data_IF_298442659129
#
_entry.id   IF_298442659129
#
_cell.length_a   1.000
_cell.length_b   1.000
_cell.length_c   1.000
_cell.angle_alpha   90.00
_cell.angle_beta   90.00
_cell.angle_gamma   90.00
#
_symmetry.space_group_name_H-M   'P 1'
#
loop_
_entity.id
_entity.type
_entity.pdbx_description
1 polymer ?
#
# COMPACT_ATOMS: atom_id res chain seq x y z
N UNK A 1 1.57 -18.45 -22.79
CA UNK A 1 0.59 -18.25 -21.24
C UNK A 1 1.04 -18.00 -20.39
N UNK A 2 0.20 -16.72 -19.81
CA UNK A 2 0.81 -15.85 -18.52
C UNK A 2 0.76 -16.66 -17.67
N UNK A 3 1.56 -17.12 -16.45
CA UNK A 3 1.56 -18.00 -15.51
C UNK A 3 1.01 -17.35 -14.25
N UNK A 4 0.14 -18.45 -13.94
CA UNK A 4 -0.92 -18.16 -12.65
C UNK A 4 -0.52 -18.10 -11.54
N UNK A 5 -1.18 -17.70 -10.39
CA UNK A 5 -0.13 -17.76 -8.62
C UNK A 5 -0.59 -19.52 -8.79
N UNK A 6 -1.14 -19.75 -8.64
CA UNK A 6 -1.41 -21.33 -8.15
C UNK A 6 -0.37 -22.46 -9.02
N UNK A 7 -0.13 -22.07 -10.38
CA UNK A 7 1.26 -22.50 -11.30
C UNK A 7 2.51 -22.13 -10.43
N UNK A 8 2.90 -21.37 -9.81
CA UNK A 8 3.95 -20.40 -8.82
C UNK A 8 3.99 -21.12 -7.43
N UNK A 9 3.03 -21.28 -6.95
CA UNK A 9 2.82 -21.83 -5.48
C UNK A 9 3.09 -23.35 -5.61
N UNK A 10 2.79 -24.13 -6.97
CA UNK A 10 2.54 -25.79 -7.00
C UNK A 10 4.24 -25.89 -7.00
N UNK A 11 5.05 -25.65 -8.02
CA UNK A 11 6.12 -25.04 -8.50
C UNK A 11 7.20 -24.91 -7.00
N UNK A 12 6.36 -24.42 -5.84
CA UNK A 12 7.40 -24.15 -4.94
C UNK A 12 7.20 -25.02 -3.97
N UNK A 13 6.30 -26.09 -3.98
CA UNK A 13 5.64 -27.28 -3.71
C UNK A 13 4.88 -27.29 -2.54
N UNK A 14 4.00 -25.93 -2.57
CA UNK A 14 2.69 -25.91 -1.94
C UNK A 14 1.32 -26.71 -2.55
N UNK A 15 1.44 -27.77 -1.05
CA UNK A 15 0.24 -28.37 -1.22
C UNK A 15 -0.72 -27.33 -1.53
N UNK A 16 -2.61 -28.29 -2.24
CA UNK A 16 -3.43 -27.63 -2.37
C UNK A 16 -4.28 -27.56 -1.23
N UNK A 17 -3.91 -28.22 0.32
CA UNK A 17 -4.36 -27.89 1.65
C UNK A 17 -4.05 -26.81 2.11
N UNK A 18 -2.97 -26.28 1.99
CA UNK A 18 -2.44 -25.25 2.52
C UNK A 18 -2.88 -23.72 1.39
N UNK A 19 -2.56 -23.97 0.44
CA UNK A 19 -3.36 -22.68 -0.72
C UNK A 19 -5.03 -22.86 -0.42
N UNK A 20 -5.76 -23.68 0.19
CA UNK A 20 -6.77 -23.08 0.11
C UNK A 20 -6.90 -22.91 1.68
N UNK A 21 -6.23 -22.61 2.78
CA UNK A 21 -6.04 -22.02 4.16
C UNK A 21 -5.61 -21.36 3.99
N UNK A 22 -4.49 -20.57 3.07
CA UNK A 22 -4.29 -19.25 2.87
C UNK A 22 -5.40 -18.32 2.57
N UNK A 23 -6.25 -19.23 1.24
CA UNK A 23 -7.19 -18.29 0.95
C UNK A 23 -8.14 -18.29 1.91
N UNK A 24 -8.47 -19.13 3.20
CA UNK A 24 -9.45 -19.07 4.09
C UNK A 24 -9.18 -17.75 5.05
N UNK A 25 -7.53 -17.40 5.07
CA UNK A 25 -6.80 -16.81 6.32
C UNK A 25 -7.15 -15.26 5.63
N UNK A 26 -6.67 -15.24 4.38
CA UNK A 26 -6.82 -13.74 3.73
C UNK A 26 -8.27 -12.98 3.51
N UNK A 27 -9.40 -14.70 3.41
CA UNK A 27 -10.97 -14.07 3.34
C UNK A 27 -10.96 -13.55 5.12
N UNK A 28 -10.41 -14.14 6.15
CA UNK A 28 -10.78 -13.56 7.48
C UNK A 28 -10.39 -12.49 7.68
N UNK A 29 -8.82 -12.03 7.17
CA UNK A 29 -8.09 -10.89 7.88
C UNK A 29 -8.72 -9.82 6.94
N UNK A 30 -9.35 -9.74 5.66
CA UNK A 30 -10.46 -9.18 5.22
C UNK A 30 -12.14 -8.53 5.55
N UNK A 31 -12.43 -9.32 6.54
CA UNK A 31 -13.31 -9.25 7.31
C UNK A 31 -14.62 -10.63 6.40
N UNK A 32 -14.05 -11.03 5.50
CA UNK A 32 -15.30 -11.51 4.49
C UNK A 32 -15.52 -12.61 4.79
N UNK A 33 -16.89 -13.02 4.69
CA UNK A 33 -17.40 -14.49 4.79
C UNK A 33 -16.66 -15.33 4.44
N UNK A 34 -16.63 -16.82 5.31
CA UNK A 34 -16.18 -17.82 4.61
C UNK A 34 -16.15 -18.29 3.50
N UNK A 35 -17.28 -18.20 2.90
CA UNK A 35 -17.82 -17.95 1.38
C UNK A 35 -16.57 -17.90 0.40
N UNK A 36 -16.05 -16.51 0.48
CA UNK A 36 -15.27 -15.82 -0.06
C UNK A 36 -13.77 -16.28 -0.60
N UNK A 37 -13.51 -17.36 0.39
CA UNK A 37 -12.11 -18.26 0.00
C UNK A 37 -12.01 -18.74 -1.01
N UNK A 38 -12.95 -19.68 -1.76
CA UNK A 38 -13.55 -20.02 -2.81
C UNK A 38 -12.80 -19.29 -3.96
N UNK A 39 -13.52 -18.05 -4.33
CA UNK A 39 -13.28 -16.94 -5.12
C UNK A 39 -12.00 -16.21 -5.02
N UNK A 40 -11.65 -16.25 -3.60
CA UNK A 40 -10.18 -15.93 -3.65
C UNK A 40 -9.00 -16.78 -4.07
N UNK A 41 -9.60 -18.42 -3.92
CA UNK A 41 -8.98 -19.26 -4.64
C UNK A 41 -9.04 -19.70 -5.50
N UNK A 42 -9.64 -19.13 -6.35
CA UNK A 42 -10.35 -19.02 -8.17
C UNK A 42 -9.71 -18.04 -8.72
N UNK A 43 -9.65 -16.96 -7.85
CA UNK A 43 -9.14 -15.79 -8.76
C UNK A 43 -7.45 -16.02 -9.09
N UNK A 44 -6.71 -16.23 -7.39
CA UNK A 44 -5.44 -17.04 -7.47
C UNK A 44 -5.01 -18.19 -8.60
N UNK A 45 -5.85 -18.98 -9.01
CA UNK A 45 -5.79 -19.93 -9.92
C UNK A 45 -5.86 -19.85 -11.64
N UNK A 46 -6.54 -18.15 -11.77
CA UNK A 46 -6.94 -18.59 -12.87
C UNK A 46 -6.41 -16.97 -13.34
N UNK A 47 -6.12 -16.51 -12.59
CA UNK A 47 -5.68 -14.40 -12.85
C UNK A 47 -4.14 -14.45 -12.91
N UNK A 48 -3.55 -13.72 -13.88
CA UNK A 48 -2.09 -13.01 -13.96
C UNK A 48 -1.54 -12.31 -12.75
N UNK A 49 -0.58 -12.33 -12.19
CA UNK A 49 -0.49 -10.87 -11.17
C UNK A 49 -0.15 -9.87 -11.81
N UNK A 50 -0.91 -9.51 -11.09
CA UNK A 50 -0.50 -7.66 -11.32
C UNK A 50 0.28 -7.18 -11.07
N UNK A 51 0.90 -6.39 -12.43
CA UNK A 51 2.09 -5.54 -12.04
C UNK A 51 2.42 -4.16 -11.36
N UNK A 52 3.24 -3.96 -10.41
CA UNK A 52 3.48 -2.78 -9.47
C UNK A 52 4.66 -2.19 -9.80
N UNK A 53 4.24 -0.79 -9.93
CA UNK A 53 5.53 -0.09 -9.72
C UNK A 53 5.56 0.76 -8.04
N UNK A 54 6.48 0.38 -7.25
CA UNK A 54 6.65 1.12 -5.83
C UNK A 54 7.27 2.05 -6.09
N UNK A 55 6.98 3.48 -5.85
CA UNK A 55 8.10 4.50 -5.87
C UNK A 55 7.26 5.10 -4.59
N UNK A 56 9.48 5.35 -4.13
CA UNK A 56 10.13 5.93 -3.29
C UNK A 56 10.19 7.67 -3.03
N UNK A 57 9.46 8.59 -2.47
CA UNK A 57 8.98 10.25 -2.89
C UNK A 57 9.58 10.27 -1.27
N UNK A 58 9.53 11.34 -0.90
CA UNK A 58 10.08 11.89 1.24
C UNK A 58 9.84 10.85 1.65
N UNK A 59 10.42 9.83 2.12
CA UNK A 59 9.93 8.62 3.02
C UNK A 59 10.58 8.46 4.01
N UNK A 60 10.61 7.33 4.68
CA UNK A 60 11.56 7.26 6.25
C UNK A 60 11.20 5.46 6.10
N UNK A 61 10.94 4.52 5.03
CA UNK A 61 11.23 3.43 4.59
C UNK A 61 9.97 2.31 5.91
N UNK A 62 9.14 2.84 6.79
CA UNK A 62 8.37 2.08 7.64
C UNK A 62 7.44 2.00 6.63
N UNK A 63 6.29 2.64 5.78
CA UNK A 63 5.82 1.40 5.16
C UNK A 63 6.19 0.16 4.53
N UNK A 64 6.97 0.42 3.87
CA UNK A 64 7.87 -1.23 3.29
C UNK A 64 8.54 -1.99 4.29
N UNK A 65 8.56 -1.44 5.46
CA UNK A 65 9.03 -2.35 6.86
C UNK A 65 7.59 -3.21 7.27
N UNK A 66 6.60 -2.11 7.30
CA UNK A 66 5.58 -2.46 7.80
C UNK A 66 5.15 -3.54 6.86
N UNK A 67 5.01 -3.73 5.51
CA UNK A 67 4.52 -4.60 4.68
C UNK A 67 4.96 -5.84 4.93
N UNK A 68 6.31 -6.00 4.67
CA UNK A 68 7.39 -7.04 5.14
C UNK A 68 7.03 -7.65 6.81
N UNK A 69 6.32 -7.14 7.21
CA UNK A 69 5.57 -7.63 8.73
C UNK A 69 4.44 -8.23 8.27
N UNK A 70 3.81 -7.94 7.20
CA UNK A 70 2.44 -8.74 7.71
C UNK A 70 2.46 -10.68 7.60
N UNK A 71 1.53 -10.80 8.03
CA UNK A 71 1.27 -12.73 8.81
C UNK A 71 0.61 -13.11 7.25
N UNK A 72 -0.61 -12.73 6.78
CA UNK A 72 -1.72 -13.27 6.85
C UNK A 72 -2.44 -12.62 5.59
N UNK A 73 -1.93 -12.41 4.45
CA UNK A 73 -0.47 -13.32 3.64
C UNK A 73 0.91 -12.80 3.95
N UNK A 74 1.59 -13.70 3.86
CA UNK A 74 3.00 -12.79 4.29
C UNK A 74 3.50 -12.37 2.90
N UNK A 75 4.16 -10.86 3.31
CA UNK A 75 5.27 -10.58 2.05
C UNK A 75 5.59 -11.21 0.93
N UNK A 76 6.48 -12.36 1.30
CA UNK A 76 7.15 -13.46 0.59
C UNK A 76 5.38 -13.80 -0.73
N UNK A 77 4.65 -13.74 -0.39
CA UNK A 77 3.28 -14.40 -1.08
C UNK A 77 2.70 -13.89 -1.57
N UNK A 78 2.63 -12.29 -1.06
CA UNK A 78 2.41 -11.25 -2.09
C UNK A 78 3.33 -10.68 -3.11
N UNK A 79 4.56 -10.67 -2.66
CA UNK A 79 5.54 -10.46 -4.11
C UNK A 79 6.04 -11.43 -4.54
N UNK A 80 5.78 -12.96 -4.37
CA UNK A 80 6.23 -13.46 -5.74
C UNK A 80 4.77 -14.38 -6.38
N UNK A 81 4.02 -14.49 -6.11
CA UNK A 81 2.47 -14.50 -5.95
C UNK A 81 1.47 -13.54 -6.41
N UNK A 82 0.88 -13.13 -5.61
CA UNK A 82 -0.42 -12.26 -6.38
C UNK A 82 0.30 -10.83 -6.98
N UNK A 83 1.24 -10.28 -6.81
CA UNK A 83 1.62 -9.01 -7.36
C UNK A 83 2.74 -9.71 -8.54
N UNK A 84 3.40 -8.84 -9.37
CA UNK A 84 4.95 -8.52 -10.14
C UNK A 84 5.02 -7.34 -9.00
N UNK A 85 5.81 -7.46 -8.29
CA UNK A 85 6.46 -5.98 -8.07
C UNK A 85 7.90 -5.69 -8.50
N UNK A 86 7.87 -4.96 -9.89
CA UNK A 86 8.33 -4.87 -11.13
C UNK A 86 9.41 -3.99 -10.56
N UNK A 87 8.91 -2.88 -9.85
CA UNK A 87 10.03 -1.70 -9.07
C UNK A 87 9.90 -1.50 -7.77
N UNK A 88 10.93 -1.69 -7.21
CA UNK A 88 10.84 -1.41 -5.79
C UNK A 88 12.59 -1.09 -4.99
N UNK A 89 13.36 0.24 -5.02
CA UNK A 89 14.29 0.76 -5.07
C UNK A 89 14.92 -0.12 -3.57
N UNK A 90 13.97 -0.58 -2.69
CA UNK A 90 14.34 -1.52 -1.02
C UNK A 90 15.12 -2.42 -1.44
N UNK A 91 14.02 -3.36 -2.39
CA UNK A 91 14.58 -5.03 -2.12
C UNK A 91 14.76 -5.64 -4.21
N UNK A 92 14.75 -4.73 -4.65
CA UNK A 92 15.01 -4.86 -6.47
C UNK A 92 16.58 -5.38 -6.21
N UNK A 93 16.64 -6.30 -7.40
CA UNK A 93 18.10 -6.58 -7.43
C UNK A 93 18.80 -5.81 -8.55
N UNK A 94 17.93 -4.89 -9.18
CA UNK A 94 18.55 -4.15 -10.40
C UNK A 94 19.14 -2.72 -9.91
N UNK A 95 19.89 -1.64 -10.16
CA UNK A 95 20.12 -0.74 -10.05
C UNK A 95 20.62 0.84 -10.69
N UNK A 96 20.63 1.53 -10.54
CA UNK A 96 21.16 2.71 -11.64
C UNK A 96 20.43 2.94 -13.04
N UNK A 97 21.48 2.63 -14.40
CA UNK A 97 20.32 2.51 -15.44
C UNK A 97 19.32 1.62 -15.38
N UNK A 98 19.59 0.57 -15.18
CA UNK A 98 18.74 -0.73 -15.29
C UNK A 98 17.48 -0.67 -14.05
N UNK A 99 17.53 0.01 -13.49
CA UNK A 99 16.14 0.45 -11.94
C UNK A 99 15.86 1.29 -12.71
N UNK A 100 15.96 2.59 -14.08
CA UNK A 100 15.08 3.31 -14.32
C UNK A 100 15.02 2.95 -15.46
N UNK A 101 15.37 1.83 -15.97
CA UNK A 101 14.85 1.30 -17.50
C UNK A 101 13.49 0.50 -17.38
N UNK A 102 13.23 -0.24 -16.25
CA UNK A 102 12.41 -0.79 -15.76
C UNK A 102 10.67 -0.27 -15.32
N UNK A 103 11.00 0.76 -14.96
CA UNK A 103 9.59 1.60 -15.02
C UNK A 103 8.84 1.95 -16.56
N UNK A 104 9.95 2.56 -17.40
CA UNK A 104 9.63 2.47 -18.86
C UNK A 104 8.86 1.31 -19.38
N UNK A 105 9.82 -0.16 -19.16
CA UNK A 105 9.37 -0.74 -19.29
C UNK A 105 8.17 -1.43 -18.99
N UNK A 106 7.81 -1.06 -17.82
CA UNK A 106 6.52 -1.43 -17.34
C UNK A 106 5.19 -0.75 -17.40
N UNK A 107 5.48 0.87 -17.82
CA UNK A 107 4.58 1.21 -18.73
C UNK A 107 4.66 1.36 -19.84
N UNK A 108 5.01 1.02 -20.74
CA UNK A 108 5.23 0.77 -22.04
C UNK A 108 4.20 -0.67 -22.22
N UNK A 109 4.75 -1.68 -21.33
CA UNK A 109 4.01 -3.09 -21.25
C UNK A 109 2.99 -3.38 -20.90
N UNK A 110 2.77 -2.32 -19.64
CA UNK A 110 0.81 -2.41 -18.93
C UNK A 110 0.31 -1.55 -18.17
N UNK A 111 0.58 -0.51 -19.50
CA UNK A 111 -0.06 0.83 -19.82
C UNK A 111 -1.53 0.19 -19.45
N UNK A 112 -2.69 1.11 -18.14
CA UNK A 112 -3.55 0.94 -18.16
C UNK A 112 -3.90 0.18 -17.35
N UNK A 113 -3.20 -1.07 -16.98
CA UNK A 113 -2.69 -1.98 -16.03
C UNK A 113 -1.90 -2.63 -14.91
N UNK A 114 -0.81 -1.87 -14.39
CA UNK A 114 -0.09 -1.82 -13.44
C UNK A 114 -0.86 -0.93 -12.54
N UNK A 115 -0.64 -1.08 -11.09
CA UNK A 115 -0.52 -0.74 -9.86
C UNK A 115 0.43 0.39 -9.42
N UNK A 116 0.26 1.85 -9.55
CA UNK A 116 1.49 2.44 -8.93
C UNK A 116 0.95 2.47 -7.21
N UNK A 117 1.98 1.99 -6.56
CA UNK A 117 2.11 2.08 -5.52
C UNK A 117 3.02 3.21 -4.87
N UNK A 118 2.76 4.36 -4.03
CA UNK A 118 3.56 5.47 -3.33
C UNK A 118 3.54 5.79 -1.84
N UNK A 119 4.92 5.42 -1.94
CA UNK A 119 5.74 5.47 -0.36
C UNK A 119 6.25 7.23 -0.18
N UNK A 120 5.78 7.89 0.56
CA UNK A 120 6.30 9.08 1.00
C UNK A 120 5.53 10.21 0.47
N UNK A 121 5.88 11.49 0.20
CA UNK A 121 5.57 12.74 -0.37
C UNK A 121 6.33 13.25 -1.49
N UNK A 122 5.79 14.04 -2.69
CA UNK A 122 6.65 14.89 -3.56
C UNK A 122 7.12 15.95 -2.64
N UNK A 123 8.00 16.63 -2.73
CA UNK A 123 8.42 18.43 -2.47
C UNK A 123 8.09 18.83 -3.55
N UNK A 124 7.10 19.48 -3.78
CA UNK A 124 6.94 21.12 -4.75
C UNK A 124 7.41 22.76 -4.40
N UNK A 125 7.93 22.75 -3.53
CA UNK A 125 8.23 24.12 -3.26
C UNK A 125 9.10 24.13 -4.23
N UNK A 126 9.04 25.70 -5.03
CA UNK A 126 10.23 26.16 -5.93
C UNK A 126 11.02 26.83 -5.77
N UNK A 127 10.81 28.09 -4.90
CA UNK A 127 11.77 29.17 -4.62
C UNK A 127 12.96 28.67 -4.13
N UNK A 128 12.78 27.90 -3.34
CA UNK A 128 14.05 27.59 -2.55
C UNK A 128 14.68 26.43 -2.93
N UNK A 129 14.14 25.15 -2.84
CA UNK A 129 14.50 23.87 -3.85
C UNK A 129 14.26 23.59 -5.45
N UNK A 130 13.74 24.43 -6.11
CA UNK A 130 13.19 24.48 -7.20
C UNK A 130 12.62 22.97 -7.49
N UNK A 131 11.82 22.35 -7.11
CA UNK A 131 10.96 21.47 -6.75
C UNK A 131 12.32 20.15 -6.43
N UNK A 132 13.41 20.02 -5.94
CA UNK A 132 14.48 19.43 -6.13
C UNK A 132 14.33 18.49 -4.92
N UNK A 133 13.46 18.79 -3.73
CA UNK A 133 13.87 18.20 -2.31
C UNK A 133 14.09 16.34 -2.17
N UNK A 134 13.37 15.87 -3.39
CA UNK A 134 13.89 14.47 -3.44
C UNK A 134 14.17 14.17 -4.91
N UNK A 135 15.06 13.74 -4.91
CA UNK A 135 16.13 13.91 -6.37
C UNK A 135 15.88 12.26 -6.73
N UNK A 136 15.88 11.38 -7.91
CA UNK A 136 15.89 10.39 -8.32
C UNK A 136 16.43 10.76 -9.64
N UNK A 137 17.86 9.40 -9.51
CA UNK A 137 18.30 9.49 -10.93
C UNK A 137 18.49 11.39 -11.62
N UNK A 138 18.61 12.07 -11.10
CA UNK A 138 19.31 13.58 -11.29
C UNK A 138 17.71 13.98 -12.06
N UNK A 139 16.30 13.77 -11.44
CA UNK A 139 15.00 14.63 -12.04
C UNK A 139 14.88 14.08 -10.27
N UNK A 140 13.71 15.31 -10.32
CA UNK A 140 12.48 15.58 -9.44
C UNK A 140 11.85 14.23 -9.08
N UNK A 141 11.42 13.50 -8.16
CA UNK A 141 10.62 12.30 -7.91
C UNK A 141 9.01 12.17 -8.44
N UNK A 142 8.78 14.29 -8.59
CA UNK A 142 7.54 14.64 -9.15
C UNK A 142 7.45 13.93 -10.20
N UNK A 143 8.31 14.05 -11.33
CA UNK A 143 8.67 13.33 -12.80
C UNK A 143 8.16 12.34 -12.98
N UNK A 144 9.07 10.83 -12.52
CA UNK A 144 8.62 10.12 -12.58
C UNK A 144 7.38 9.85 -11.72
N UNK A 145 6.65 10.32 -10.71
CA UNK A 145 5.34 9.87 -9.96
C UNK A 145 4.36 10.37 -11.15
N UNK A 146 4.42 11.51 -11.97
CA UNK A 146 3.38 11.90 -13.07
C UNK A 146 3.77 11.03 -14.03
N UNK A 147 4.71 10.85 -14.44
CA UNK A 147 5.00 9.73 -15.85
C UNK A 147 3.79 8.49 -15.20
N UNK A 148 4.37 8.06 -14.22
CA UNK A 148 3.99 6.59 -14.19
C UNK A 148 2.62 7.19 -13.62
N UNK A 149 1.92 7.85 -13.07
CA UNK A 149 0.50 8.17 -12.90
C UNK A 149 -0.12 8.14 -13.94
N UNK A 150 -0.30 8.98 -14.91
CA UNK A 150 -0.70 8.83 -16.58
C UNK A 150 -1.57 7.62 -16.57
N UNK A 151 -0.12 6.79 -16.35
CA UNK A 151 -0.92 5.01 -17.19
C UNK A 151 -0.93 4.31 -16.24
N UNK A 152 -1.03 4.38 -14.94
CA UNK A 152 -1.28 3.19 -13.91
C UNK A 152 -3.26 3.38 -13.87
N UNK A 153 -3.62 1.77 -13.53
CA UNK A 153 -4.71 1.39 -13.21
C UNK A 153 -5.14 2.05 -12.37
N UNK A 154 -4.78 2.25 -11.10
CA UNK A 154 -4.81 2.95 -9.83
C UNK A 154 -3.79 3.12 -9.38
N UNK A 155 -3.65 3.92 -8.24
CA UNK A 155 -3.13 4.55 -7.24
C UNK A 155 -2.85 4.43 -5.86
N UNK A 156 -2.02 3.84 -5.29
CA UNK A 156 -2.15 3.85 -3.81
C UNK A 156 -0.84 4.72 -3.24
N UNK A 157 -1.76 5.44 -2.15
CA UNK A 157 -1.62 6.03 -1.72
C UNK A 157 -0.59 5.23 0.16
N UNK A 158 0.52 4.75 0.12
CA UNK A 158 0.88 3.78 1.65
C UNK A 158 1.16 4.84 2.46
N UNK A 159 0.49 5.36 3.61
CA UNK A 159 1.09 6.07 4.75
C UNK A 159 0.68 7.17 4.74
N UNK A 160 0.44 7.61 6.14
CA UNK A 160 0.24 9.03 6.25
C UNK A 160 1.02 10.18 5.68
N UNK A 161 2.20 10.03 5.29
CA UNK A 161 2.88 10.56 4.00
C UNK A 161 2.14 11.31 3.12
N UNK A 162 2.31 9.91 1.79
CA UNK A 162 1.43 9.65 0.58
C UNK A 162 -0.27 9.92 0.51
N UNK A 163 -0.84 9.44 1.82
CA UNK A 163 -2.32 10.55 2.18
C UNK A 163 -2.30 11.30 2.03
N UNK A 164 -1.80 12.22 3.24
CA UNK A 164 -2.41 13.55 3.52
C UNK A 164 -0.63 14.47 3.63
N UNK A 165 0.25 13.52 3.36
CA UNK A 165 1.52 14.75 4.24
C UNK A 165 2.46 14.51 5.45
N UNK A 166 1.55 14.11 6.67
CA UNK A 166 2.18 13.55 7.54
C UNK A 166 3.23 14.43 8.36
N UNK A 167 4.29 13.79 8.60
CA UNK A 167 5.53 15.15 9.82
C UNK A 167 6.38 15.63 8.56
N UNK A 168 6.38 15.50 7.25
CA UNK A 168 6.83 16.19 6.06
C UNK A 168 6.34 17.78 6.13
N UNK A 169 4.80 17.35 5.86
CA UNK A 169 4.16 18.79 5.77
C UNK A 169 3.56 19.59 6.76
N UNK A 170 4.00 18.94 7.76
CA UNK A 170 3.69 19.75 9.50
C UNK A 170 4.41 21.09 9.08
N UNK A 171 3.94 22.10 10.19
CA UNK A 171 4.42 23.47 9.59
C UNK A 171 5.68 23.49 10.25
N UNK A 172 6.70 24.04 9.84
CA UNK A 172 6.81 25.08 8.39
C UNK A 172 6.34 24.42 7.24
N UNK A 173 6.34 23.34 6.74
CA UNK A 173 6.64 22.48 5.60
C UNK A 173 7.50 22.84 4.62
N UNK A 174 9.16 22.82 4.80
CA UNK A 174 10.40 23.30 4.24
C UNK A 174 10.40 22.71 2.70
N UNK A 175 9.88 21.46 2.58
CA UNK A 175 9.86 21.14 1.25
C UNK A 175 8.56 21.45 -0.11
N UNK A 176 7.24 21.88 1.03
CA UNK A 176 5.89 22.14 0.03
C UNK A 176 5.58 19.87 -0.49
N UNK A 177 6.30 19.54 0.87
CA UNK A 177 5.90 18.16 0.92
C UNK A 177 4.03 17.96 0.86
N UNK A 178 3.75 17.80 -0.33
CA UNK A 178 2.31 17.26 -0.72
C UNK A 178 2.05 16.23 -1.22
N UNK A 179 0.75 15.70 -0.23
CA UNK A 179 0.40 14.37 -0.21
C UNK A 179 -0.47 14.10 -1.79
N UNK A 180 -0.16 13.02 -2.36
CA UNK A 180 -0.51 12.50 -3.87
C UNK A 180 -1.69 12.78 -4.57
N UNK A 181 -2.68 12.43 -3.60
CA UNK A 181 -4.04 12.95 -4.48
C UNK A 181 -4.47 14.47 -4.75
N UNK A 182 -3.35 15.54 -3.86
CA UNK A 182 -3.12 17.13 -4.26
C UNK A 182 -2.01 17.38 -5.56
N UNK A 183 -1.21 16.70 -5.92
CA UNK A 183 -0.14 17.06 -6.94
C UNK A 183 -0.87 17.10 -8.05
N UNK A 184 -0.57 18.20 -8.92
CA UNK A 184 -0.94 18.58 -9.77
C UNK A 184 -0.43 17.71 -10.96
N UNK A 185 -1.51 17.83 -12.34
CA UNK A 185 -1.28 17.00 -13.34
C UNK A 185 -0.87 15.25 -13.38
N UNK A 186 -1.33 14.81 -12.13
CA UNK A 186 -0.89 13.60 -11.66
C UNK A 186 -1.87 12.79 -12.84
N UNK A 187 -3.37 12.66 -13.52
CA UNK A 187 -3.59 11.96 -14.13
C UNK A 187 -5.08 11.70 -13.72
N UNK A 188 -5.69 10.53 -14.39
CA UNK A 188 -7.48 10.48 -14.07
C UNK A 188 -7.52 9.23 -12.95
N UNK A 189 -6.45 8.28 -12.48
CA UNK A 189 -6.01 7.19 -11.97
C UNK A 189 -6.90 7.35 -10.65
N UNK A 190 -7.86 6.85 -10.22
CA UNK A 190 -8.39 6.46 -8.56
C UNK A 190 -7.25 6.18 -7.80
N UNK A 191 -7.65 7.17 -7.12
CA UNK A 191 -6.34 7.00 -5.91
C UNK A 191 -6.99 6.38 -4.06
N UNK A 192 -6.57 5.51 -4.47
CA UNK A 192 -6.58 4.65 -2.55
C UNK A 192 -5.77 5.05 -1.44
N UNK A 193 -6.02 5.63 -0.53
CA UNK A 193 -5.28 6.39 0.73
C UNK A 193 -5.57 5.18 1.78
N UNK A 194 -4.03 4.84 1.90
CA UNK A 194 -3.67 3.15 3.15
C UNK A 194 -2.99 4.33 4.05
N UNK A 195 -3.61 5.39 5.21
CA UNK A 195 -3.14 6.20 5.98
C UNK A 195 -2.22 4.86 7.12
N UNK A 196 -1.56 5.81 7.92
CA UNK A 196 -1.05 5.13 8.58
C UNK A 196 0.73 5.47 8.99
N UNK A 197 1.38 5.76 10.07
CA UNK A 197 3.00 5.96 10.01
C UNK A 197 3.67 4.51 10.97
N UNK A 198 3.63 3.41 10.52
CA UNK A 198 3.30 2.89 9.18
C UNK A 198 2.03 2.46 9.19
N UNK A 199 1.17 2.32 7.53
CA UNK A 199 0.09 1.74 7.66
C UNK A 199 -0.25 -0.14 8.77
N UNK A 200 -1.07 -0.81 8.84
CA UNK A 200 -1.36 -2.08 9.32
C UNK A 200 -0.51 -2.90 8.15
N UNK A 201 -0.12 -3.55 8.58
CA UNK A 201 0.71 -4.74 7.26
C UNK A 201 -0.38 -5.74 6.57
N UNK A 202 -1.22 -6.10 7.92
CA UNK A 202 -2.69 -6.88 6.94
C UNK A 202 -3.48 -6.00 6.10
N UNK A 203 -3.41 -4.60 6.64
CA UNK A 203 -4.32 -3.43 5.53
C UNK A 203 -4.17 -3.35 4.19
N UNK A 204 -2.54 -3.17 4.28
CA UNK A 204 -1.67 -2.99 3.05
C UNK A 204 -2.11 -4.59 2.34
N UNK A 205 -2.06 -5.91 2.80
CA UNK A 205 -1.18 -6.68 2.01
C UNK A 205 -3.26 -7.17 1.48
N UNK A 206 -4.21 -7.26 2.23
CA UNK A 206 -5.53 -7.21 1.73
C UNK A 206 -5.92 -5.92 0.91
N UNK A 207 -5.49 -4.84 0.58
CA UNK A 207 -6.19 -4.26 -0.02
C UNK A 207 -5.38 -4.29 -1.71
N UNK A 208 -3.95 -4.72 -1.59
CA UNK A 208 -3.58 -6.00 -2.64
C UNK A 208 -4.73 -6.97 -2.88
N UNK A 209 -4.59 -7.85 -1.73
CA UNK A 209 -5.79 -9.07 -2.31
C UNK A 209 -7.11 -8.92 -2.69
N UNK A 210 -7.92 -8.00 -2.45
CA UNK A 210 -8.92 -7.40 -2.48
C UNK A 210 -9.16 -6.92 -4.12
N UNK A 211 -7.91 -6.26 -4.59
CA UNK A 211 -8.02 -5.70 -6.16
C UNK A 211 -8.01 -6.86 -6.82
N UNK A 212 -6.87 -7.95 -6.88
CA UNK A 212 -6.47 -8.99 -7.46
C UNK A 212 -7.80 -10.13 -7.59
N UNK A 213 -9.33 -10.15 -6.82
CA UNK A 213 -9.69 -11.31 -5.79
C UNK A 213 -10.77 -10.81 -7.31
N UNK A 214 -11.14 -9.30 -6.92
CA UNK A 214 -12.13 -8.84 -7.43
C UNK A 214 -12.23 -8.33 -9.01
N UNK A 215 -10.91 -8.03 -9.09
CA UNK A 215 -10.76 -6.99 -10.28
C UNK A 215 -11.27 -5.47 -10.18
N UNK A 216 -11.45 -4.98 -8.90
CA UNK A 216 -11.89 -3.72 -8.76
C UNK A 216 -11.55 -3.59 -7.11
N UNK A 217 -11.95 -2.09 -7.10
CA UNK A 217 -11.10 -1.07 -6.10
C UNK A 217 -12.26 -1.64 -5.28
N UNK A 218 -11.94 -1.71 -3.98
CA UNK A 218 -12.36 -1.38 -2.64
C UNK A 218 -13.59 -0.29 -2.23
N UNK A 219 -14.63 -0.63 -1.72
CA UNK A 219 -15.07 0.52 -1.48
C UNK A 219 -14.54 1.32 -0.75
N UNK A 220 -14.27 2.89 -1.59
CA UNK A 220 -14.20 3.82 -0.41
C UNK A 220 -14.78 4.62 0.41
N UNK A 221 -14.31 5.06 1.90
CA UNK A 221 -15.08 6.26 2.40
C UNK A 221 -14.82 7.50 1.82
N UNK A 222 -15.52 8.78 2.49
CA UNK A 222 -15.45 10.03 1.90
C UNK A 222 -14.11 10.97 1.96
N UNK A 223 -13.24 9.98 2.45
CA UNK A 223 -11.52 10.54 2.21
C UNK A 223 -10.75 9.75 0.91
N UNK A 224 -11.51 8.85 0.54
CA UNK A 224 -10.69 8.12 -0.13
C UNK A 224 -10.21 6.78 0.66
N UNK A 225 -10.37 6.11 1.77
CA UNK A 225 -9.90 5.27 2.89
C UNK A 225 -10.72 3.69 2.31
N UNK A 226 -9.95 2.80 2.14
CA UNK A 226 -10.70 1.44 2.29
C UNK A 226 -12.03 1.19 3.75
N UNK A 227 -13.70 1.61 3.11
CA UNK A 227 -14.46 1.36 4.19
C UNK A 227 -14.20 0.21 5.09
N UNK A 228 -13.83 -1.13 4.39
CA UNK A 228 -13.48 -2.29 5.54
C UNK A 228 -12.79 -2.22 6.11
N UNK A 229 -11.54 -1.61 6.19
CA UNK A 229 -10.58 -0.90 7.82
C UNK A 229 -10.46 0.44 8.14
N UNK A 230 -11.12 1.12 7.57
CA UNK A 230 -11.14 2.88 7.70
C UNK A 230 -12.41 3.29 8.49
N UNK A 231 -13.81 2.46 8.59
CA UNK A 231 -15.22 2.74 8.95
C UNK A 231 -15.37 3.19 10.15
N UNK A 232 -14.51 2.78 11.26
CA UNK A 232 -15.36 3.29 12.30
C UNK A 232 -13.88 3.82 13.16
N UNK A 233 -14.09 5.06 14.01
CA UNK A 233 -13.30 5.34 15.26
C UNK A 233 -12.82 4.34 15.99
N UNK A 234 -11.26 4.89 16.29
CA UNK A 234 -10.51 3.22 17.25
C UNK A 234 -11.43 3.52 18.87
N UNK A 235 -11.65 4.65 19.39
CA UNK A 235 -12.75 5.06 20.32
C UNK A 235 -13.43 4.16 20.22
N UNK A 236 -14.18 3.81 19.72
CA UNK A 236 -15.44 3.30 19.49
C UNK A 236 -15.61 1.44 19.71
N UNK A 237 -14.41 1.04 19.32
CA UNK A 237 -13.85 -0.38 19.71
C UNK A 237 -13.15 -0.81 20.80
N UNK A 238 -12.54 0.42 21.08
CA UNK A 238 -11.91 0.30 22.18
C UNK A 238 -11.83 -0.42 23.50
N UNK A 239 -10.99 -1.53 23.69
CA UNK A 239 -11.84 -2.68 24.87
C UNK A 239 -11.56 -1.80 26.45
N UNK A 240 -10.89 -0.48 26.26
CA UNK A 240 -10.92 0.58 27.77
C UNK A 240 -11.85 1.45 27.17
N UNK A 241 -13.04 1.43 26.51
CA UNK A 241 -14.38 1.87 26.68
C UNK A 241 -15.05 1.98 27.98
N UNK A 242 -15.15 1.32 28.27
CA UNK A 242 -15.79 0.87 30.12
C UNK A 242 -15.29 1.63 31.27
N UNK A 243 -14.47 2.08 31.19
CA UNK A 243 -13.33 2.65 31.96
C UNK A 243 -13.74 4.05 31.86
N UNK A 244 -13.64 4.65 30.54
CA UNK A 244 -13.71 6.03 29.96
C UNK A 244 -15.01 6.15 30.09
N UNK A 245 -16.57 5.47 29.97
CA UNK A 245 -17.40 6.18 30.26
C UNK A 245 -17.50 5.99 31.77
N UNK A 246 -16.94 5.10 32.89
CA UNK A 246 -16.61 5.14 34.44
C UNK A 246 -15.81 6.20 34.61
N UNK A 247 -15.36 7.22 34.06
CA UNK A 247 -14.64 8.18 34.34
C UNK A 247 -13.34 7.79 35.17
N UNK A 248 -12.52 6.67 34.45
CA UNK A 248 -11.73 6.05 35.42
C UNK A 248 -10.42 6.33 34.10
N UNK A 249 -9.50 7.10 34.76
CA UNK A 249 -8.35 7.80 33.74
C UNK A 249 -7.29 7.93 34.01
N UNK A 250 -6.32 7.61 33.03
CA UNK A 250 -4.95 7.45 33.70
C UNK A 250 -4.34 8.79 34.01
N UNK A 251 -4.25 9.77 35.03
CA UNK A 251 -3.66 10.78 35.13
C UNK A 251 -1.87 11.38 35.19
N UNK A 252 -1.15 10.00 35.00
CA UNK A 252 -0.06 9.92 34.94
C UNK A 252 0.63 8.74 34.63
N UNK A 253 1.78 8.96 33.59
CA UNK A 253 2.30 7.66 33.39
C UNK A 253 2.82 6.90 34.49
N UNK A 254 2.38 5.43 34.62
CA UNK A 254 2.79 4.13 35.50
C UNK A 254 1.55 4.57 36.68
N UNK A 255 1.17 4.99 37.16
CA UNK A 255 0.00 5.15 38.34
C UNK A 255 -0.54 4.11 38.59
N UNK A 256 -1.15 4.04 40.04
CA UNK A 256 -1.96 2.84 40.11
C UNK A 256 -2.53 2.93 39.18
N UNK A 257 -4.09 3.57 38.37
CA UNK A 257 -5.05 3.67 37.32
C UNK A 257 -4.28 2.93 36.25
N UNK A 258 -3.08 3.19 35.55
CA UNK A 258 -2.41 2.62 34.57
C UNK A 258 -2.19 1.24 34.69
N UNK A 259 -1.73 0.80 35.71
CA UNK A 259 -1.77 -0.80 35.94
C UNK A 259 -3.14 -1.71 36.21
N UNK A 260 -4.14 -1.01 36.07
CA UNK A 260 -5.06 -1.62 36.44
C UNK A 260 -6.21 -1.81 34.85
#
# INVERSE_FOLDING_TARGET
MVETFYDVMRRQGITRRSFLKFCGLTAAAMGLSPAYAGKIAHAMETKPRIPVLWLHGLECTCCSESFIRSAHPLAKDVILSMISLDYDDTIMAAAGHQAEAIIEETIEKYSGNYILACEGNPGLEQEHTGGMSCIIAGKPYTEQLRHAAKHAKAIISWGSCASWGCVQAASPNPTGATPIHKVPDLGNAPIIKVPGCPPIAEVMTAVITYILTFEKLPSLDRQGRPKMFYSQRIHDKCYRRSHFDAGQFVEKWDDEAARK
#
